data_IF_476494442643
#
_entry.id   IF_476494442643
#
_cell.length_a   1.000
_cell.length_b   1.000
_cell.length_c   1.000
_cell.angle_alpha   90.00
_cell.angle_beta   90.00
_cell.angle_gamma   90.00
#
_symmetry.space_group_name_H-M   'P 1'
#
loop_
_entity.id
_entity.type
_entity.pdbx_description
1 polymer ?
#
# COMPACT_ATOMS: atom_id res chain seq x y z
N UNK A 1 -6.84 -31.71 -2.06
CA UNK A 1 -6.55 -30.17 -1.97
C UNK A 1 -8.16 -29.46 -3.07
N UNK A 2 -8.97 -29.20 -1.36
CA UNK A 2 -10.01 -28.80 -1.80
C UNK A 2 -10.09 -26.89 -2.33
N UNK A 3 -10.80 -26.31 -3.21
CA UNK A 3 -10.62 -24.99 -3.71
C UNK A 3 -12.13 -24.96 -3.47
N UNK A 4 -12.54 -24.23 -2.07
CA UNK A 4 -13.67 -23.70 -1.64
C UNK A 4 -13.87 -22.40 -2.78
N UNK A 5 -14.63 -22.55 -3.62
CA UNK A 5 -15.29 -21.35 -4.29
C UNK A 5 -16.84 -21.07 -3.66
N UNK A 6 -16.56 -19.68 -2.91
CA UNK A 6 -17.77 -18.90 -2.63
C UNK A 6 -18.56 -18.16 -3.06
N UNK A 7 -19.52 -19.14 -3.90
CA UNK A 7 -20.36 -18.72 -4.98
C UNK A 7 -21.65 -18.07 -4.28
N UNK A 8 -21.40 -16.85 -4.06
CA UNK A 8 -22.82 -16.22 -3.73
C UNK A 8 -23.79 -16.45 -4.61
N UNK A 9 -24.51 -17.35 -4.11
CA UNK A 9 -25.99 -17.95 -4.90
C UNK A 9 -27.13 -16.80 -4.08
N UNK A 10 -27.60 -15.33 -4.05
CA UNK A 10 -28.48 -14.66 -4.14
C UNK A 10 -29.71 -15.03 -5.16
N UNK A 11 -30.59 -16.29 -5.49
CA UNK A 11 -31.19 -16.65 -5.92
C UNK A 11 -32.53 -15.38 -5.36
N UNK A 12 -32.87 -14.53 -5.95
CA UNK A 12 -34.02 -13.43 -5.97
C UNK A 12 -34.86 -14.10 -6.95
N UNK A 13 -35.89 -14.88 -6.77
CA UNK A 13 -36.84 -15.65 -7.27
C UNK A 13 -37.68 -13.80 -8.28
N UNK A 14 -37.47 -13.59 -9.37
CA UNK A 14 -38.03 -12.80 -10.08
C UNK A 14 -39.55 -12.90 -10.86
N UNK A 15 -40.49 -12.71 -10.08
CA UNK A 15 -41.71 -13.36 -11.07
C UNK A 15 -42.02 -11.93 -11.70
N UNK A 16 -41.65 -11.92 -13.11
CA UNK A 16 -41.45 -11.07 -14.27
C UNK A 16 -43.21 -11.03 -14.02
N UNK A 17 -44.16 -9.88 -13.89
CA UNK A 17 -45.11 -9.15 -14.47
C UNK A 17 -44.99 -7.88 -15.36
N UNK A 18 -45.33 -7.62 -16.60
CA UNK A 18 -45.08 -6.93 -17.04
C UNK A 18 -45.94 -5.03 -16.42
N UNK A 19 -45.01 -4.41 -15.38
CA UNK A 19 -45.77 -3.24 -14.99
C UNK A 19 -45.27 -1.93 -15.46
N UNK A 20 -45.99 -0.98 -16.78
CA UNK A 20 -46.24 0.04 -17.45
C UNK A 20 -44.79 1.43 -16.91
N UNK A 21 -43.53 1.54 -17.45
CA UNK A 21 -43.01 2.47 -17.47
C UNK A 21 -43.38 4.16 -16.64
N UNK A 22 -42.44 4.81 -16.01
CA UNK A 22 -42.16 5.76 -15.36
C UNK A 22 -42.26 5.91 -13.97
N UNK A 23 -41.95 4.74 -13.39
CA UNK A 23 -41.76 5.04 -11.83
C UNK A 23 -40.92 3.96 -11.89
N UNK A 24 -39.65 3.43 -12.59
CA UNK A 24 -38.55 2.81 -12.20
C UNK A 24 -37.24 3.66 -12.41
N UNK A 25 -37.32 4.67 -12.43
CA UNK A 25 -36.21 6.00 -12.28
C UNK A 25 -35.88 6.37 -11.07
N UNK A 26 -37.27 6.72 -10.30
CA UNK A 26 -36.88 6.84 -8.50
C UNK A 26 -36.76 5.69 -8.04
N UNK A 27 -36.75 4.95 -7.73
CA UNK A 27 -36.51 3.46 -7.34
C UNK A 27 -34.99 2.93 -7.18
N UNK A 28 -34.82 3.58 -8.75
CA UNK A 28 -32.89 2.65 -9.16
C UNK A 28 -32.31 4.32 -8.23
N UNK A 29 -32.76 5.42 -8.49
CA UNK A 29 -32.08 6.61 -7.75
C UNK A 29 -32.00 6.55 -6.54
N UNK A 30 -33.22 6.23 -5.49
CA UNK A 30 -33.22 6.02 -4.12
C UNK A 30 -31.97 4.59 -3.52
N UNK A 31 -31.94 3.47 -4.63
CA UNK A 31 -31.32 2.81 -3.93
C UNK A 31 -29.81 2.87 -4.37
N UNK A 32 -29.37 3.28 -5.54
CA UNK A 32 -28.12 4.07 -5.63
C UNK A 32 -27.70 5.17 -4.47
N UNK A 33 -28.17 6.08 -4.07
CA UNK A 33 -28.19 7.25 -3.13
C UNK A 33 -28.00 6.10 -1.61
N UNK A 34 -28.56 5.06 -1.08
CA UNK A 34 -28.73 4.33 -0.10
C UNK A 34 -26.95 3.42 -0.41
N UNK A 35 -26.89 3.27 -0.98
CA UNK A 35 -25.58 2.12 -1.38
C UNK A 35 -24.74 2.96 -1.41
N UNK A 36 -24.49 4.29 -1.64
CA UNK A 36 -23.54 5.45 -1.70
C UNK A 36 -23.10 6.02 -0.39
N UNK A 37 -24.33 5.96 0.28
CA UNK A 37 -23.84 6.81 1.58
C UNK A 37 -23.48 5.56 2.35
N UNK A 38 -23.67 4.26 2.45
CA UNK A 38 -23.56 3.17 3.20
C UNK A 38 -21.65 2.71 3.12
N UNK A 39 -21.34 3.08 1.81
CA UNK A 39 -20.39 2.86 1.58
C UNK A 39 -18.96 3.80 2.36
N UNK A 40 -19.99 5.37 1.98
CA UNK A 40 -19.14 6.41 2.70
C UNK A 40 -18.94 6.43 4.20
N UNK A 41 -20.09 6.05 4.96
CA UNK A 41 -19.82 5.65 6.43
C UNK A 41 -18.84 5.03 6.97
N UNK A 42 -18.88 3.65 6.27
CA UNK A 42 -17.74 2.58 6.64
C UNK A 42 -16.56 2.77 6.32
N UNK A 43 -16.12 3.80 5.44
CA UNK A 43 -14.97 4.25 5.11
C UNK A 43 -15.05 5.57 6.15
N UNK A 44 -15.64 6.05 6.11
CA UNK A 44 -15.59 7.03 8.02
C UNK A 44 -15.51 6.53 8.97
N UNK A 45 -16.10 5.50 9.57
CA UNK A 45 -15.74 4.57 10.49
C UNK A 45 -14.56 3.93 10.87
N UNK A 46 -13.94 3.24 9.96
CA UNK A 46 -12.68 2.94 9.57
C UNK A 46 -11.31 4.02 9.72
N UNK A 47 -11.72 5.37 9.11
CA UNK A 47 -10.79 6.67 9.64
C UNK A 47 -10.86 7.07 11.05
N UNK A 48 -12.27 7.22 10.99
CA UNK A 48 -12.25 7.74 13.00
C UNK A 48 -12.05 7.02 14.00
N UNK A 49 -11.90 5.32 13.59
CA UNK A 49 -11.39 4.37 14.49
C UNK A 49 -10.06 4.33 14.77
N UNK A 50 -9.06 4.56 13.17
CA UNK A 50 -7.79 4.63 12.97
C UNK A 50 -7.55 5.88 13.77
N UNK A 51 -8.13 7.15 13.30
CA UNK A 51 -7.88 8.54 14.17
C UNK A 51 -7.70 8.01 16.06
N UNK A 52 -8.68 7.58 16.63
CA UNK A 52 -9.00 7.17 18.15
C UNK A 52 -7.73 6.79 18.51
N UNK A 53 -7.22 5.47 17.88
CA UNK A 53 -6.49 4.51 18.34
C UNK A 53 -4.82 5.61 17.99
N UNK A 54 -4.70 5.84 16.80
CA UNK A 54 -3.54 6.58 17.03
C UNK A 54 -3.35 7.86 17.80
N UNK A 55 -4.50 8.63 18.04
CA UNK A 55 -4.34 9.77 19.32
C UNK A 55 -3.45 9.36 20.67
N UNK A 56 -4.11 8.32 20.87
CA UNK A 56 -3.39 7.40 22.32
C UNK A 56 -2.26 6.59 21.89
N UNK A 57 -2.04 6.56 20.93
CA UNK A 57 -0.58 5.73 20.62
C UNK A 57 0.51 6.36 20.82
N UNK A 58 1.60 5.28 21.04
CA UNK A 58 2.95 5.66 21.55
C UNK A 58 3.31 6.46 19.95
N UNK A 59 4.84 7.08 20.34
CA UNK A 59 5.64 7.25 18.96
C UNK A 59 5.67 5.71 18.31
N UNK A 60 6.59 4.97 18.82
CA UNK A 60 7.33 4.06 17.98
C UNK A 60 5.94 3.57 17.69
N UNK A 61 4.98 3.31 17.74
CA UNK A 61 3.86 2.35 17.49
C UNK A 61 2.85 3.12 15.95
N UNK A 62 3.36 4.27 16.07
CA UNK A 62 3.14 5.68 14.77
C UNK A 62 3.89 5.27 13.95
N UNK A 63 5.13 5.21 14.32
CA UNK A 63 6.06 5.18 13.46
C UNK A 63 6.27 3.64 12.77
N UNK A 64 5.90 2.44 13.47
CA UNK A 64 5.84 1.28 12.97
C UNK A 64 4.68 0.92 11.96
N UNK A 65 3.65 1.61 12.49
CA UNK A 65 2.49 2.25 11.39
C UNK A 65 2.76 2.77 10.30
N UNK A 66 3.34 3.76 9.99
CA UNK A 66 3.90 4.22 9.22
C UNK A 66 4.98 3.51 8.13
N UNK A 67 5.81 2.74 8.90
CA UNK A 67 6.87 2.02 8.17
C UNK A 67 6.27 1.13 7.37
N UNK A 68 5.07 0.01 7.84
CA UNK A 68 4.15 -0.80 6.97
C UNK A 68 3.39 0.17 6.64
N UNK A 69 2.90 1.18 6.64
CA UNK A 69 2.03 1.94 5.19
C UNK A 69 2.83 2.60 4.02
N UNK A 70 3.90 2.86 4.33
CA UNK A 70 4.84 2.82 3.35
C UNK A 70 5.62 1.88 2.83
N UNK A 71 5.67 0.49 3.28
CA UNK A 71 6.45 -0.17 2.58
C UNK A 71 5.11 -0.94 1.46
N UNK A 72 3.89 -1.08 2.00
CA UNK A 72 2.76 -1.84 0.90
C UNK A 72 2.39 -0.45 -0.01
N UNK A 73 2.54 0.70 0.51
CA UNK A 73 2.52 1.73 -0.63
C UNK A 73 3.57 1.92 -2.06
N UNK A 74 5.19 1.65 -1.76
CA UNK A 74 6.18 1.40 -2.44
C UNK A 74 5.46 0.01 -3.64
N UNK A 75 5.31 -1.15 -2.79
CA UNK A 75 5.87 -2.49 -3.38
C UNK A 75 4.12 -2.90 -3.67
N UNK A 76 3.37 -2.34 -3.34
CA UNK A 76 2.00 -2.91 -3.61
C UNK A 76 1.81 -4.15 -3.60
N UNK A 77 2.50 -5.15 -2.71
CA UNK A 77 2.12 -6.15 -2.21
C UNK A 77 1.40 -6.07 -0.62
N UNK A 78 0.46 -7.13 -0.17
CA UNK A 78 -0.37 -6.77 0.64
C UNK A 78 0.25 -7.28 2.07
N UNK A 79 1.06 -8.23 2.06
CA UNK A 79 1.92 -9.04 3.21
C UNK A 79 3.40 -8.70 3.11
N UNK A 80 3.45 -8.33 4.47
CA UNK A 80 5.11 -8.10 4.74
C UNK A 80 6.02 -8.65 5.91
N UNK A 81 7.24 -9.29 5.84
CA UNK A 81 7.71 -9.92 6.88
C UNK A 81 8.08 -8.63 8.09
N UNK A 82 7.73 -9.11 9.17
CA UNK A 82 8.69 -8.42 10.83
C UNK A 82 9.65 -7.77 10.31
N UNK A 83 10.46 -8.58 9.49
CA UNK A 83 12.34 -7.86 9.21
C UNK A 83 11.76 -6.72 8.80
N UNK A 84 11.35 -7.07 7.16
CA UNK A 84 11.50 -6.00 6.52
C UNK A 84 10.67 -4.47 6.90
N UNK A 85 9.80 -4.57 8.09
CA UNK A 85 9.18 -3.76 9.08
C UNK A 85 10.14 -2.67 9.69
N UNK A 86 10.98 -3.79 10.30
CA UNK A 86 11.76 -3.64 11.23
C UNK A 86 12.94 -2.23 10.59
N UNK A 87 13.33 -3.00 9.86
CA UNK A 87 14.25 -2.31 8.70
C UNK A 87 14.13 -1.04 8.08
N UNK A 88 12.78 -0.63 7.89
CA UNK A 88 11.65 0.42 7.53
C UNK A 88 11.72 1.38 8.32
N UNK A 89 10.98 0.56 9.42
CA UNK A 89 11.00 1.61 11.01
C UNK A 89 12.45 2.11 11.24
N UNK A 90 13.59 1.73 11.13
CA UNK A 90 15.02 2.06 11.26
C UNK A 90 15.77 3.72 10.04
N UNK A 91 14.54 3.18 9.29
CA UNK A 91 15.17 4.12 8.17
C UNK A 91 14.30 5.46 8.39
N UNK A 92 13.01 5.39 8.92
CA UNK A 92 12.09 6.50 9.11
C UNK A 92 12.53 6.81 10.12
N UNK A 93 12.75 6.40 11.29
CA UNK A 93 12.65 6.97 12.76
C UNK A 93 14.22 8.21 12.36
N UNK A 94 13.51 9.11 13.54
CA UNK A 94 14.62 10.53 13.35
C UNK A 94 15.98 10.00 14.08
N UNK A 95 17.36 10.87 13.26
CA UNK A 95 18.64 10.40 14.06
C UNK A 95 19.30 10.54 15.41
N UNK A 96 18.31 11.55 16.09
CA UNK A 96 18.62 11.87 16.94
C UNK A 96 17.10 10.82 18.34
N UNK A 97 16.69 9.83 17.88
CA UNK A 97 15.65 9.23 18.55
C UNK A 97 16.26 7.57 18.62
N UNK A 98 16.41 7.21 20.06
CA UNK A 98 17.40 5.80 19.63
C UNK A 98 16.33 4.45 19.21
N UNK A 99 16.53 3.87 18.66
CA UNK A 99 15.82 2.23 17.96
C UNK A 99 15.64 1.49 18.61
N UNK A 100 14.37 0.70 18.72
CA UNK A 100 14.02 -0.19 19.66
C UNK A 100 14.67 -1.10 19.10
N UNK A 101 14.79 -2.64 19.89
CA UNK A 101 15.19 -3.94 19.66
C UNK A 101 14.13 -4.13 18.38
N UNK A 102 14.46 -5.20 17.86
CA UNK A 102 13.41 -5.98 16.55
C UNK A 102 12.28 -6.45 17.59
N UNK A 103 12.64 -7.24 18.75
CA UNK A 103 11.59 -7.90 19.66
C UNK A 103 10.70 -6.87 20.17
N UNK A 104 10.52 -5.76 20.11
CA UNK A 104 10.00 -4.52 20.77
C UNK A 104 8.96 -4.18 19.65
N UNK A 105 9.63 -4.18 18.62
CA UNK A 105 8.69 -4.10 17.22
C UNK A 105 7.92 -5.08 17.16
N UNK A 106 8.40 -6.27 17.30
CA UNK A 106 7.08 -7.38 17.19
C UNK A 106 6.00 -7.24 18.12
N UNK A 107 6.36 -6.91 19.20
CA UNK A 107 5.45 -6.45 20.34
C UNK A 107 4.87 -5.66 19.73
N UNK A 108 4.87 -4.43 19.61
CA UNK A 108 4.37 -3.26 18.99
C UNK A 108 3.18 -3.58 17.81
N UNK A 109 3.70 -4.57 16.86
CA UNK A 109 3.27 -4.83 15.64
C UNK A 109 1.67 -5.78 16.24
N UNK A 110 1.77 -6.96 17.52
CA UNK A 110 1.17 -7.53 17.74
C UNK A 110 -0.13 -6.48 18.70
N UNK A 111 0.29 -5.91 19.29
CA UNK A 111 -0.51 -4.55 20.19
C UNK A 111 -1.23 -3.67 18.75
N UNK A 112 -0.80 -3.48 17.50
CA UNK A 112 -1.40 -3.08 16.50
C UNK A 112 -2.60 -3.84 15.70
N UNK A 113 -2.08 -5.06 15.80
CA UNK A 113 -2.96 -6.06 15.52
C UNK A 113 -4.19 -6.28 16.98
N UNK A 114 -4.32 -6.37 18.14
CA UNK A 114 -5.28 -6.10 18.72
C UNK A 114 -5.96 -4.93 18.89
N UNK A 115 -5.41 -4.06 18.16
CA UNK A 115 -6.24 -2.72 18.36
C UNK A 115 -7.53 -2.84 16.59
N UNK A 116 -7.29 -3.81 15.58
CA UNK A 116 -8.10 -4.51 14.82
C UNK A 116 -7.38 -3.43 13.36
N UNK A 117 -6.37 -2.45 13.96
CA UNK A 117 -5.66 -1.72 12.56
C UNK A 117 -4.67 -2.50 11.47
N UNK A 118 -4.10 -3.87 11.75
CA UNK A 118 -3.43 -4.64 11.19
C UNK A 118 -4.46 -6.04 11.36
N UNK A 119 -3.49 -7.06 10.31
CA UNK A 119 -3.64 -8.44 10.51
C UNK A 119 -2.86 -9.12 10.28
N UNK A 120 -2.34 -10.32 11.26
CA UNK A 120 -0.97 -11.16 10.84
C UNK A 120 -1.71 -12.47 10.38
N UNK A 121 -0.05 -12.90 9.91
CA UNK A 121 -0.44 -14.12 9.35
C UNK A 121 0.60 -15.21 9.45
N UNK A 122 0.97 -16.07 10.32
CA UNK A 122 1.87 -17.03 11.06
C UNK A 122 1.74 -18.00 9.95
N UNK A 123 3.13 -18.17 9.37
CA UNK A 123 3.53 -19.07 7.90
C UNK A 123 4.87 -19.82 8.38
N UNK A 124 4.32 -21.55 8.34
CA UNK A 124 6.08 -21.83 8.45
C UNK A 124 6.67 -21.58 6.58
N UNK A 125 7.56 -21.37 7.31
CA UNK A 125 8.67 -21.04 5.94
C UNK A 125 9.58 -21.56 5.88
N UNK A 126 9.17 -23.59 6.02
CA UNK A 126 10.43 -25.11 6.01
C UNK A 126 11.55 -24.87 7.06
N UNK A 127 12.42 -25.36 6.22
CA UNK A 127 14.21 -24.82 6.81
C UNK A 127 14.34 -23.27 7.44
N UNK A 128 14.01 -22.01 7.23
CA UNK A 128 14.12 -21.17 7.77
C UNK A 128 12.98 -20.96 9.41
N UNK A 129 12.44 -21.58 9.95
CA UNK A 129 11.24 -21.76 10.68
C UNK A 129 9.82 -21.15 10.33
N UNK A 130 9.83 -20.28 11.42
CA UNK A 130 7.83 -19.78 11.38
C UNK A 130 8.38 -18.43 11.03
N UNK A 131 7.38 -17.77 10.39
CA UNK A 131 7.58 -15.79 10.49
C UNK A 131 6.02 -15.58 10.47
N UNK A 132 5.75 -14.65 11.05
CA UNK A 132 4.97 -13.66 11.28
C UNK A 132 4.81 -12.49 10.20
N UNK A 133 3.44 -12.85 8.57
CA UNK A 133 3.60 -11.52 7.88
C UNK A 133 2.31 -10.80 8.51
N UNK A 134 2.53 -9.05 8.41
CA UNK A 134 1.55 -8.80 8.58
C UNK A 134 0.91 -7.84 7.55
N UNK A 135 -0.57 -7.69 7.46
CA UNK A 135 -0.88 -6.79 6.34
C UNK A 135 -2.07 -5.66 6.74
N UNK A 136 -1.72 -4.69 6.35
CA UNK A 136 -2.86 -3.37 6.52
C UNK A 136 -4.36 -3.25 6.32
N UNK A 137 -5.44 -3.29 7.21
CA UNK A 137 -6.49 -2.99 7.13
C UNK A 137 -6.99 -2.38 6.06
N UNK A 138 -6.42 -0.78 6.44
CA UNK A 138 -7.29 0.26 5.65
C UNK A 138 -5.53 0.61 4.61
N UNK A 139 -6.17 1.55 3.94
CA UNK A 139 -5.52 1.88 2.48
C UNK A 139 -3.92 3.22 3.33
N UNK A 140 -2.88 2.34 2.65
CA UNK A 140 -1.86 3.63 3.54
C UNK A 140 -1.73 4.64 3.40
N UNK A 141 -2.26 5.19 2.47
CA UNK A 141 -2.75 7.05 1.91
C UNK A 141 -3.36 7.70 3.69
N UNK A 142 -4.58 6.62 3.97
CA UNK A 142 -4.78 7.32 5.22
C UNK A 142 -4.12 7.01 6.62
N UNK A 143 -2.99 5.77 6.62
CA UNK A 143 -2.64 5.85 7.47
C UNK A 143 -1.62 6.97 7.53
N UNK A 144 -0.43 7.28 6.64
CA UNK A 144 0.07 7.85 6.42
C UNK A 144 -0.20 9.56 6.68
N UNK A 145 -1.44 9.73 6.41
CA UNK A 145 -1.80 11.50 6.31
C UNK A 145 -2.05 11.41 8.00
N UNK A 146 -2.60 10.20 8.84
CA UNK A 146 -3.12 10.37 10.29
C UNK A 146 -2.34 10.33 11.43
N UNK A 147 -0.63 9.63 10.57
CA UNK A 147 0.23 9.60 11.45
C UNK A 147 1.12 10.53 11.15
N UNK A 148 1.38 11.05 9.86
CA UNK A 148 2.97 12.19 9.74
C UNK A 148 2.47 12.42 8.16
N UNK A 149 1.39 13.67 8.32
CA UNK A 149 1.48 13.83 7.15
C UNK A 149 2.49 14.48 6.01
N UNK A 150 3.38 15.48 6.94
CA UNK A 150 4.64 16.33 6.23
C UNK A 150 5.61 15.44 5.63
N UNK A 151 5.91 13.88 6.18
CA UNK A 151 6.57 12.61 5.77
C UNK A 151 5.98 12.46 4.60
N UNK A 152 4.81 11.85 4.50
CA UNK A 152 3.17 11.21 3.86
C UNK A 152 3.90 12.19 2.05
N UNK A 153 3.27 13.51 2.35
CA UNK A 153 3.92 14.22 1.12
C UNK A 153 4.73 14.27 0.51
N UNK A 154 5.99 14.28 1.01
CA UNK A 154 7.26 14.17 0.71
C UNK A 154 7.37 12.58 -0.38
N UNK A 155 6.77 11.87 0.22
CA UNK A 155 6.73 10.45 -0.08
C UNK A 155 6.12 10.08 -1.21
N UNK A 156 4.54 10.58 -1.37
CA UNK A 156 4.31 10.79 -2.48
C UNK A 156 4.77 11.75 -3.52
N UNK A 157 5.46 12.68 -3.35
CA UNK A 157 6.23 13.36 -4.24
C UNK A 157 7.49 12.68 -4.74
N UNK A 158 8.22 11.63 -3.85
CA UNK A 158 9.30 10.97 -4.21
C UNK A 158 8.49 10.11 -6.06
N UNK A 159 7.32 9.56 -4.99
CA UNK A 159 7.05 8.34 -6.09
C UNK A 159 6.69 8.55 -7.32
N UNK A 160 5.71 10.01 -7.19
CA UNK A 160 5.34 10.95 -8.52
C UNK A 160 6.21 11.27 -9.41
N UNK A 161 7.81 11.91 -8.78
CA UNK A 161 8.83 11.52 -9.72
C UNK A 161 9.46 11.00 -9.80
N UNK A 162 9.45 9.96 -9.64
CA UNK A 162 10.28 8.44 -10.30
C UNK A 162 9.25 8.08 -11.16
N UNK A 163 7.65 7.76 -10.78
CA UNK A 163 6.60 7.64 -12.18
C UNK A 163 6.80 7.87 -13.02
N UNK A 164 7.42 9.60 -13.09
CA UNK A 164 7.70 10.45 -14.20
C UNK A 164 8.85 10.33 -15.37
N UNK A 165 9.80 10.12 -13.85
CA UNK A 165 10.85 9.75 -15.32
C UNK A 165 11.08 8.10 -15.47
N UNK A 166 10.45 7.45 -15.01
CA UNK A 166 10.32 6.13 -16.05
C UNK A 166 9.38 6.34 -16.64
N UNK A 167 8.32 7.33 -17.01
CA UNK A 167 7.26 7.53 -18.70
C UNK A 167 8.61 8.32 -19.06
N UNK A 168 8.49 9.65 -19.04
CA UNK A 168 9.81 10.06 -19.89
C UNK A 168 10.94 9.14 -20.40
N UNK A 169 11.42 7.93 -19.90
CA UNK A 169 12.49 7.58 -20.22
C UNK A 169 11.83 6.45 -21.47
N UNK A 170 10.56 5.86 -21.20
CA UNK A 170 9.98 4.99 -21.98
C UNK A 170 9.67 5.98 -22.87
N UNK A 171 8.94 6.86 -22.87
CA UNK A 171 8.65 7.71 -24.17
C UNK A 171 9.78 7.89 -25.07
N UNK A 172 11.15 8.12 -24.63
CA UNK A 172 12.32 8.26 -25.31
C UNK A 172 13.03 7.16 -25.98
N UNK A 173 12.29 5.70 -25.07
CA UNK A 173 13.31 4.28 -25.64
C UNK A 173 11.94 4.13 -27.05
N UNK A 174 11.02 5.06 -27.19
CA UNK A 174 10.03 4.82 -28.28
C UNK A 174 10.08 5.87 -29.50
N UNK A 175 10.94 6.75 -29.19
CA UNK A 175 11.73 8.04 -30.75
C UNK A 175 12.90 6.96 -30.81
N UNK A 176 13.50 6.20 -30.47
CA UNK A 176 14.91 5.69 -30.52
C UNK A 176 15.15 5.21 -32.20
N UNK A 177 15.73 6.05 -32.95
CA UNK A 177 15.93 5.22 -34.25
C UNK A 177 16.34 3.94 -34.75
N UNK A 178 15.59 2.95 -34.90
CA UNK A 178 16.22 1.16 -35.31
C UNK A 178 17.45 1.40 -36.12
N UNK A 179 18.52 2.17 -35.94
CA UNK A 179 19.49 1.93 -36.62
C UNK A 179 21.27 1.87 -35.82
N UNK A 180 22.02 1.41 -36.09
CA UNK A 180 23.02 0.41 -35.99
C UNK A 180 23.98 1.29 -36.40
N UNK A 181 23.94 2.35 -36.30
CA UNK A 181 24.84 3.79 -36.74
C UNK A 181 26.02 3.90 -35.06
N UNK A 182 27.62 3.74 -35.83
CA UNK A 182 28.59 3.60 -34.24
C UNK A 182 28.29 4.91 -33.26
N UNK A 183 28.09 5.84 -33.94
CA UNK A 183 28.02 7.55 -32.99
C UNK A 183 26.68 7.74 -31.99
N UNK A 184 26.09 6.87 -31.73
CA UNK A 184 24.89 6.65 -30.82
C UNK A 184 25.34 5.58 -29.99
N UNK A 185 26.49 5.13 -29.87
CA UNK A 185 26.77 3.95 -28.64
C UNK A 185 27.07 4.94 -27.87
N UNK A 186 27.86 5.95 -27.75
CA UNK A 186 28.37 6.56 -26.72
C UNK A 186 27.28 7.06 -25.95
N UNK A 187 26.37 7.87 -26.48
CA UNK A 187 25.58 8.47 -25.34
C UNK A 187 24.31 7.35 -25.14
N UNK A 188 24.28 6.44 -25.47
CA UNK A 188 23.38 5.17 -25.11
C UNK A 188 24.37 4.27 -24.25
N UNK A 189 25.55 4.64 -23.70
CA UNK A 189 26.19 3.99 -22.67
C UNK A 189 25.88 4.76 -21.58
N UNK A 190 26.49 6.32 -21.68
CA UNK A 190 25.97 7.08 -20.45
C UNK A 190 24.00 7.51 -20.13
N UNK A 191 23.56 7.03 -20.99
CA UNK A 191 22.03 7.40 -21.03
C UNK A 191 21.80 5.75 -19.64
N UNK A 192 22.18 5.02 -20.11
CA UNK A 192 21.94 3.14 -19.51
C UNK A 192 22.80 3.65 -18.31
N UNK A 193 23.91 4.08 -18.10
CA UNK A 193 24.59 4.41 -16.56
C UNK A 193 23.66 5.67 -15.79
N UNK A 194 23.61 6.50 -15.90
CA UNK A 194 22.35 7.26 -15.42
C UNK A 194 20.92 6.53 -15.28
N UNK A 195 20.76 5.85 -15.79
CA UNK A 195 19.85 4.72 -15.90
C UNK A 195 19.79 3.67 -14.41
N UNK A 196 20.84 3.34 -14.58
CA UNK A 196 20.72 2.06 -13.77
C UNK A 196 21.51 2.91 -12.21
N UNK A 197 21.70 4.38 -11.83
CA UNK A 197 21.96 5.16 -11.07
C UNK A 197 20.65 5.38 -10.42
N UNK A 198 20.08 5.65 -11.03
CA UNK A 198 18.46 6.17 -10.61
C UNK A 198 17.62 5.15 -10.22
N UNK A 199 17.77 3.85 -10.99
CA UNK A 199 17.18 2.78 -10.33
C UNK A 199 17.62 2.27 -9.13
N UNK A 200 19.32 2.01 -9.49
CA UNK A 200 19.40 1.56 -8.00
C UNK A 200 19.48 2.30 -6.47
N UNK A 201 19.54 3.55 -6.69
CA UNK A 201 18.80 5.38 -6.18
C UNK A 201 17.54 4.72 -5.57
N UNK A 202 16.59 4.08 -6.12
CA UNK A 202 15.23 4.21 -6.17
C UNK A 202 15.07 2.54 -5.59
N UNK A 203 15.89 1.75 -5.52
CA UNK A 203 15.97 0.52 -4.87
C UNK A 203 16.70 0.87 -3.54
N UNK A 204 17.70 1.91 -3.32
CA UNK A 204 18.30 1.76 -2.19
C UNK A 204 17.32 2.67 -1.06
N UNK A 205 16.58 3.61 -1.61
CA UNK A 205 15.23 4.47 -1.23
C UNK A 205 14.10 3.30 -0.98
N UNK A 206 14.03 2.37 -1.60
CA UNK A 206 12.44 1.29 -1.03
C UNK A 206 13.07 0.30 -0.48
N UNK A 207 14.54 -0.39 -0.47
CA UNK A 207 14.99 -1.56 -0.02
C UNK A 207 14.46 -2.59 0.76
N UNK A 208 14.15 -3.49 -0.27
CA UNK A 208 13.77 -4.91 0.14
C UNK A 208 14.87 -5.73 -0.78
N UNK A 209 15.93 -6.08 0.18
CA UNK A 209 16.50 -7.12 -0.20
C UNK A 209 16.41 -8.08 -0.94
#
# INVERSE_FOLDING_TARGET
MRKFEFTCTWRCSTRHRPVKGGRRNRRLKSRKACCQTRGLAVEQLQKDRANLVLSTASYHLKLAYTALARITYLIDEPWHSTSTIYDQYCKIIAKNVKPLTYRRISELLTELENTGLTVSHTASKGRQGYGTQYKLTLSPEIVGNACFPDFWKKLEESKKQHELNIEYESSLDLLRPRSGSSFFKSTDRLVKSLRRQADDEWKDFVDID
#
